data_IF_409360636591
#
_entry.id   IF_409360636591
#
_cell.length_a   1.000
_cell.length_b   1.000
_cell.length_c   1.000
_cell.angle_alpha   90.00
_cell.angle_beta   90.00
_cell.angle_gamma   90.00
#
_symmetry.space_group_name_H-M   'P 1'
#
loop_
_entity.id
_entity.type
_entity.pdbx_description
1 polymer ?
#
# COMPACT_ATOMS: atom_id res chain seq x y z
N UNK A 1 10.82 -1.89 -12.54
CA UNK A 1 10.66 -1.98 -13.64
C UNK A 1 11.32 -3.00 -14.37
N UNK A 2 12.62 -2.74 -14.29
CA UNK A 2 14.13 -3.19 -14.73
C UNK A 2 13.35 -4.77 -15.18
N UNK A 3 13.37 -5.11 -14.30
CA UNK A 3 12.78 -7.14 -14.10
C UNK A 3 11.91 -7.59 -15.39
N UNK A 4 11.03 -6.26 -15.39
CA UNK A 4 9.90 -6.74 -16.49
C UNK A 4 11.01 -6.66 -18.38
N UNK A 5 11.51 -5.61 -18.08
CA UNK A 5 12.14 -5.42 -19.38
C UNK A 5 13.50 -6.47 -19.93
N UNK A 6 14.13 -7.34 -18.98
CA UNK A 6 14.52 -8.39 -18.79
C UNK A 6 14.41 -9.22 -19.05
N UNK A 7 12.92 -9.74 -18.42
CA UNK A 7 12.51 -11.04 -18.18
C UNK A 7 11.82 -10.95 -19.79
N UNK A 8 11.38 -10.22 -20.36
CA UNK A 8 10.08 -10.40 -21.40
C UNK A 8 10.70 -9.37 -22.74
N UNK A 9 11.77 -9.32 -22.45
CA UNK A 9 12.57 -8.10 -23.44
C UNK A 9 11.84 -7.29 -24.16
N UNK A 10 10.84 -6.53 -23.22
CA UNK A 10 9.84 -5.48 -23.78
C UNK A 10 10.30 -3.98 -23.04
N UNK A 11 10.18 -2.94 -23.67
CA UNK A 11 10.38 -1.44 -23.30
C UNK A 11 8.85 -1.24 -22.56
N UNK A 12 8.34 -1.74 -23.20
CA UNK A 12 6.66 -1.57 -23.05
C UNK A 12 6.16 -2.02 -22.00
N UNK A 13 6.48 -3.04 -21.59
CA UNK A 13 5.98 -3.73 -20.16
C UNK A 13 6.16 -3.07 -19.09
N UNK A 14 7.56 -3.14 -19.49
CA UNK A 14 8.18 -1.89 -18.44
C UNK A 14 7.81 -0.30 -17.85
N UNK A 15 7.09 0.17 -18.94
CA UNK A 15 6.77 1.36 -19.04
C UNK A 15 5.37 1.21 -18.32
N UNK A 16 4.59 0.56 -18.59
CA UNK A 16 3.47 0.10 -18.29
C UNK A 16 3.10 -0.17 -16.58
N UNK A 17 4.36 -1.10 -16.15
CA UNK A 17 4.19 -1.15 -14.58
C UNK A 17 4.49 -0.28 -14.41
N UNK A 18 5.89 0.39 -14.45
CA UNK A 18 5.51 2.09 -13.96
C UNK A 18 4.39 3.15 -13.94
N UNK A 19 4.00 3.21 -15.06
CA UNK A 19 2.61 3.97 -15.13
C UNK A 19 1.44 2.97 -14.17
N UNK A 20 1.55 1.92 -13.85
CA UNK A 20 0.30 1.19 -12.75
C UNK A 20 0.73 1.33 -11.21
N UNK A 21 2.35 1.62 -10.98
CA UNK A 21 2.75 1.88 -9.86
C UNK A 21 2.82 3.22 -9.74
N UNK A 22 2.72 4.39 -10.36
CA UNK A 22 2.11 6.00 -10.10
C UNK A 22 0.95 6.00 -9.71
N UNK A 23 -0.01 5.44 -10.64
CA UNK A 23 -1.41 5.54 -10.24
C UNK A 23 -1.49 5.11 -8.95
N UNK A 24 -0.96 3.51 -8.55
CA UNK A 24 -1.27 3.24 -7.17
C UNK A 24 -0.93 4.09 -6.23
N UNK A 25 0.46 4.96 -6.39
CA UNK A 25 1.35 5.28 -5.25
C UNK A 25 0.30 7.11 -4.99
N UNK A 26 -0.22 7.01 -6.28
CA UNK A 26 -1.32 8.82 -6.46
C UNK A 26 -2.48 8.26 -5.65
N UNK A 27 -3.08 7.07 -5.45
CA UNK A 27 -4.47 6.95 -4.14
C UNK A 27 -4.09 6.86 -3.28
N UNK A 28 -2.85 6.06 -3.01
CA UNK A 28 -2.09 5.36 -1.77
C UNK A 28 -1.54 7.32 -1.21
N UNK A 29 -1.10 7.98 -1.88
CA UNK A 29 -0.38 9.23 -1.12
C UNK A 29 -1.98 9.75 -1.22
N UNK A 30 -3.07 10.27 -1.70
CA UNK A 30 -4.14 10.78 -1.50
C UNK A 30 -4.76 10.29 -0.18
N UNK A 31 -5.33 8.95 0.44
CA UNK A 31 -5.81 8.64 1.11
C UNK A 31 -5.24 8.63 2.36
N UNK A 32 -3.85 8.91 3.01
CA UNK A 32 -2.84 9.11 3.61
C UNK A 32 -2.84 10.29 4.15
N UNK A 33 -2.75 11.43 2.69
CA UNK A 33 -3.31 12.74 3.65
C UNK A 33 -4.84 12.79 3.79
N UNK A 34 -5.47 12.21 3.69
CA UNK A 34 -7.13 12.36 3.98
C UNK A 34 -7.55 11.94 5.29
N UNK A 35 -6.70 10.82 5.77
CA UNK A 35 -7.10 10.29 7.15
C UNK A 35 -6.66 10.95 8.17
N UNK A 36 -5.44 11.54 8.77
CA UNK A 36 -4.62 12.70 9.38
C UNK A 36 -5.63 13.73 9.13
N UNK A 37 -5.46 14.78 7.93
CA UNK A 37 -6.39 16.00 7.62
C UNK A 37 -8.03 15.95 8.13
N UNK A 38 -8.74 14.74 7.96
CA UNK A 38 -10.15 14.58 8.53
C UNK A 38 -10.03 14.24 10.14
N UNK A 39 -9.01 13.71 10.84
CA UNK A 39 -9.08 13.42 12.12
C UNK A 39 -8.72 15.04 12.91
N UNK A 40 -8.13 15.69 12.51
CA UNK A 40 -7.52 17.07 12.89
C UNK A 40 -8.33 18.32 12.40
N UNK A 41 -9.08 17.97 11.58
CA UNK A 41 -10.90 19.16 11.44
C UNK A 41 -11.76 18.48 12.36
N UNK A 42 -12.27 17.26 12.41
CA UNK A 42 -13.72 17.04 13.32
C UNK A 42 -12.52 17.75 14.87
N UNK A 43 -11.73 17.79 15.59
CA UNK A 43 -11.11 17.90 16.35
C UNK A 43 -10.72 19.46 16.53
N UNK A 44 -10.59 20.30 15.50
CA UNK A 44 -10.07 21.66 15.20
C UNK A 44 -11.55 22.63 14.91
N UNK A 45 -12.05 21.74 14.33
CA UNK A 45 -12.89 22.59 13.19
C UNK A 45 -12.27 23.12 12.02
N UNK A 46 -11.47 23.28 11.91
CA UNK A 46 -10.58 23.54 10.52
C UNK A 46 -11.10 23.21 9.46
N UNK A 47 -11.21 23.38 8.42
CA UNK A 47 -11.54 22.73 7.14
C UNK A 47 -10.58 22.05 6.70
N UNK A 48 -11.36 20.65 6.51
CA UNK A 48 -10.39 19.42 5.73
C UNK A 48 -9.51 19.61 4.62
N UNK A 49 -9.91 20.60 3.84
CA UNK A 49 -9.48 20.44 1.98
C UNK A 49 -8.30 21.85 2.84
N UNK A 50 -8.63 22.38 3.44
CA UNK A 50 -6.87 23.69 3.36
C UNK A 50 -6.22 22.74 4.61
N UNK A 51 -6.57 21.76 5.23
CA UNK A 51 -5.27 21.17 5.67
C UNK A 51 -4.99 19.99 5.29
N UNK A 52 -5.57 19.11 4.26
CA UNK A 52 -5.12 18.81 3.04
C UNK A 52 -3.80 19.19 1.95
N UNK A 53 -3.94 20.66 1.69
CA UNK A 53 -3.49 21.69 0.77
C UNK A 53 -1.85 21.74 1.66
N UNK A 54 -2.13 22.35 3.06
CA UNK A 54 -0.96 22.03 3.72
C UNK A 54 -0.26 21.49 4.22
N UNK A 55 -0.92 19.91 4.30
CA UNK A 55 0.01 18.88 4.11
C UNK A 55 0.51 18.47 2.90
N UNK A 56 -0.05 18.75 2.05
CA UNK A 56 0.50 18.23 0.60
C UNK A 56 1.24 18.94 0.18
N UNK A 57 1.63 20.58 0.41
CA UNK A 57 2.82 21.43 -0.09
C UNK A 57 3.63 21.54 1.04
N UNK A 58 3.90 21.11 1.98
CA UNK A 58 4.76 20.31 2.99
C UNK A 58 5.68 19.35 2.46
N UNK A 59 4.86 17.86 2.65
CA UNK A 59 5.04 16.65 1.57
C UNK A 59 6.08 17.18 0.02
N UNK A 60 5.76 17.87 -0.53
CA UNK A 60 6.32 18.09 -2.06
C UNK A 60 7.47 19.75 -1.70
N UNK A 61 7.51 20.01 -0.72
CA UNK A 61 8.59 21.00 -0.34
C UNK A 61 9.76 19.83 0.14
N UNK A 62 9.23 19.20 0.89
CA UNK A 62 10.14 18.11 1.73
C UNK A 62 10.62 17.25 0.77
N UNK A 63 9.79 17.07 -0.19
CA UNK A 63 10.51 15.98 -1.28
C UNK A 63 11.29 16.62 -2.21
N UNK A 64 11.22 17.59 -2.77
CA UNK A 64 11.83 18.76 -3.67
C UNK A 64 13.18 18.56 -2.88
N UNK A 65 13.70 18.89 -1.82
CA UNK A 65 14.69 19.37 -1.18
C UNK A 65 15.49 18.19 -0.70
N UNK A 66 14.74 17.15 0.28
CA UNK A 66 15.60 16.21 0.92
C UNK A 66 15.98 14.80 0.16
N UNK A 67 15.64 14.53 -0.95
CA UNK A 67 16.30 13.30 -1.43
C UNK A 67 16.24 12.07 -0.82
N UNK A 68 16.51 10.73 -1.22
CA UNK A 68 16.49 9.76 -0.69
C UNK A 68 17.17 9.32 0.67
N UNK A 69 18.49 9.86 0.87
CA UNK A 69 19.21 9.93 2.62
C UNK A 69 18.43 10.49 3.20
N UNK A 70 17.92 11.53 3.44
CA UNK A 70 17.23 12.45 4.07
C UNK A 70 15.79 11.94 4.60
N UNK A 71 15.33 11.30 3.40
CA UNK A 71 13.94 10.62 3.78
C UNK A 71 14.13 9.24 4.82
N UNK A 72 15.15 8.71 4.83
CA UNK A 72 15.25 7.88 5.56
C UNK A 72 15.78 8.27 6.69
N UNK A 73 16.31 9.08 7.41
CA UNK A 73 16.58 9.70 8.35
C UNK A 73 15.42 10.37 9.22
N UNK A 74 14.71 11.01 8.31
CA UNK A 74 13.78 11.54 8.88
C UNK A 74 12.43 10.06 9.08
N UNK A 75 12.32 9.12 8.55
CA UNK A 75 11.48 7.85 8.34
C UNK A 75 11.91 7.32 9.61
N UNK A 76 12.96 6.97 10.13
CA UNK A 76 13.68 6.16 11.44
C UNK A 76 12.86 7.36 12.73
N UNK A 77 13.30 8.47 13.04
CA UNK A 77 13.11 9.21 13.70
C UNK A 77 11.54 9.51 14.20
N UNK A 78 10.73 9.50 13.24
CA UNK A 78 8.83 9.65 12.59
C UNK A 78 8.32 8.40 13.06
N UNK A 79 8.95 7.05 12.50
CA UNK A 79 8.48 6.07 13.29
C UNK A 79 9.17 5.33 14.62
N UNK A 80 9.87 6.08 15.20
CA UNK A 80 10.50 5.88 16.53
C UNK A 80 9.25 6.85 17.15
N UNK A 81 9.01 8.03 17.02
CA UNK A 81 8.20 8.61 18.04
C UNK A 81 6.59 8.31 17.48
N UNK A 82 6.16 7.80 16.57
CA UNK A 82 5.16 6.83 16.38
C UNK A 82 4.73 6.01 17.35
N UNK A 83 6.01 4.80 17.42
CA UNK A 83 5.78 3.88 18.04
C UNK A 83 5.94 3.76 19.56
N UNK A 84 6.41 4.74 20.45
CA UNK A 84 6.67 5.13 21.45
C UNK A 84 5.41 6.05 21.60
N UNK A 85 4.60 6.74 20.85
CA UNK A 85 3.10 7.28 21.24
C UNK A 85 2.48 6.27 21.33
N UNK A 86 2.26 5.43 20.04
CA UNK A 86 1.39 4.51 20.25
C UNK A 86 1.45 3.41 20.86
N UNK A 87 2.40 2.92 22.00
CA UNK A 87 2.75 1.96 22.92
C UNK A 87 2.29 2.53 24.54
N UNK A 88 2.48 4.07 24.37
CA UNK A 88 2.07 4.87 25.20
C UNK A 88 0.97 5.02 25.61
N UNK A 89 -0.13 4.94 24.22
CA UNK A 89 -1.31 5.52 24.12
C UNK A 89 -2.04 3.55 24.54
N UNK A 90 -1.41 2.66 24.13
CA UNK A 90 -2.10 1.25 24.65
C UNK A 90 -1.95 1.06 26.08
N UNK A 91 -0.62 1.23 26.88
CA UNK A 91 -0.61 1.53 28.46
C UNK A 91 -1.36 2.36 29.01
N UNK A 92 -1.66 3.32 28.35
CA UNK A 92 -2.84 4.47 29.30
C UNK A 92 -4.52 3.61 29.10
N UNK A 93 -4.64 3.50 27.81
CA UNK A 93 -6.11 2.78 27.59
C UNK A 93 -6.35 1.54 28.30
N UNK A 94 -5.47 0.28 28.70
CA UNK A 94 -5.45 -0.38 29.76
C UNK A 94 -5.07 -0.14 30.94
N UNK A 95 -4.83 0.81 31.46
CA UNK A 95 -4.85 1.70 33.20
C UNK A 95 -6.56 1.99 33.23
N UNK A 96 -7.19 2.35 32.09
CA UNK A 96 -8.48 3.09 32.16
C UNK A 96 -9.54 2.16 31.81
N UNK A 97 -9.42 1.13 31.90
CA UNK A 97 -10.43 -0.03 31.30
C UNK A 97 -10.44 -1.00 32.54
N UNK A 98 -11.50 -0.91 32.95
CA UNK A 98 -12.10 -1.89 34.26
C UNK A 98 -11.17 -3.66 34.07
N UNK A 99 -10.72 -3.95 34.73
CA UNK A 99 -10.32 -5.57 34.05
C UNK A 99 -9.29 -5.25 33.50
N UNK A 100 -8.63 -3.49 32.70
CA UNK A 100 -7.43 -3.81 32.01
C UNK A 100 -7.04 -5.19 30.85
N UNK A 101 -6.10 -5.67 30.59
CA UNK A 101 -5.82 -6.14 29.57
C UNK A 101 -6.47 -7.85 29.72
N UNK A 102 -7.05 -8.25 31.16
CA UNK A 102 -8.22 -9.53 31.01
C UNK A 102 -9.51 -9.03 30.11
N UNK A 103 -9.74 -7.50 30.39
CA UNK A 103 -11.38 -7.58 29.75
C UNK A 103 -11.20 -7.76 27.87
N UNK A 104 -9.87 -6.90 27.95
CA UNK A 104 -9.60 -7.35 26.33
C UNK A 104 -9.72 -8.84 25.50
N UNK A 105 -8.97 -9.29 26.36
CA UNK A 105 -8.78 -11.35 25.94
C UNK A 105 -10.40 -11.45 25.96
N UNK A 106 -11.44 -11.38 27.08
CA UNK A 106 -12.16 -12.00 27.13
C UNK A 106 -13.38 -11.56 25.89
N UNK A 107 -12.92 -10.13 25.98
CA UNK A 107 -13.66 -9.83 24.68
C UNK A 107 -13.27 -10.32 23.04
N UNK A 108 -11.87 -10.70 22.87
CA UNK A 108 -11.36 -11.72 22.47
C UNK A 108 -12.20 -12.80 22.32
N UNK A 109 -12.62 -13.49 23.58
CA UNK A 109 -12.64 -15.06 23.34
C UNK A 109 -14.39 -14.81 23.44
N UNK A 110 -15.10 -14.22 23.78
CA UNK A 110 -16.38 -13.96 24.58
C UNK A 110 -17.76 -13.19 22.91
N UNK A 111 -16.48 -12.11 22.52
CA UNK A 111 -17.58 -11.05 21.66
C UNK A 111 -16.83 -11.22 19.61
N UNK A 112 -16.22 -12.43 19.76
CA UNK A 112 -15.81 -12.77 18.86
C UNK A 112 -14.60 -11.99 18.23
N UNK A 113 -14.05 -10.85 18.64
CA UNK A 113 -13.11 -9.67 18.20
C UNK A 113 -12.07 -10.30 17.82
N UNK A 114 -11.31 -11.64 17.63
CA UNK A 114 -10.12 -12.25 17.57
C UNK A 114 -10.54 -12.83 16.04
N UNK A 115 -11.47 -13.26 15.87
CA UNK A 115 -11.91 -13.13 14.36
C UNK A 115 -13.05 -12.93 13.93
N UNK A 116 -13.25 -12.75 12.32
CA UNK A 116 -14.46 -11.93 12.16
C UNK A 116 -15.49 -13.05 11.46
N UNK A 117 -16.02 -13.39 13.26
CA UNK A 117 -16.96 -14.54 13.62
C UNK A 117 -18.36 -14.56 12.64
N UNK A 118 -19.03 -13.32 12.38
CA UNK A 118 -19.87 -13.20 10.91
C UNK A 118 -19.56 -13.54 10.00
N UNK A 119 -18.32 -14.03 9.58
CA UNK A 119 -17.68 -14.93 8.35
C UNK A 119 -17.76 -15.99 8.28
N UNK A 120 -17.93 -16.84 7.85
CA UNK A 120 -17.55 -18.30 7.32
C UNK A 120 -16.10 -18.49 7.64
N UNK A 121 -15.15 -19.43 8.27
CA UNK A 121 -13.62 -19.54 7.95
C UNK A 121 -13.69 -19.70 6.58
N UNK A 122 -14.00 -20.51 6.02
CA UNK A 122 -13.72 -21.12 4.71
C UNK A 122 -15.43 -21.23 3.58
N UNK A 123 -15.41 -20.42 2.28
CA UNK A 123 -16.52 -20.04 1.61
C UNK A 123 -16.04 -21.11 0.45
N UNK A 124 -16.75 -21.91 -0.24
CA UNK A 124 -16.27 -22.21 -1.68
C UNK A 124 -16.22 -21.71 -3.02
N UNK A 125 -17.09 -20.51 -2.18
CA UNK A 125 -17.02 -19.08 -3.40
C UNK A 125 -15.81 -18.47 -2.78
N UNK A 126 -15.01 -18.46 -4.16
CA UNK A 126 -13.70 -17.67 -3.54
C UNK A 126 -13.79 -15.85 -4.00
N UNK A 127 -15.59 -15.74 -4.27
CA UNK A 127 -15.74 -14.30 -4.92
C UNK A 127 -16.28 -13.53 -3.51
N UNK A 128 -16.82 -14.50 -2.19
CA UNK A 128 -17.10 -13.95 -1.38
C UNK A 128 -16.43 -13.78 -0.34
N UNK A 129 -16.98 -13.14 0.90
CA UNK A 129 -16.07 -12.93 2.26
C UNK A 129 -15.74 -14.20 2.84
N UNK A 130 -14.47 -14.57 3.18
CA UNK A 130 -14.61 -15.72 4.95
C UNK A 130 -13.00 -15.68 5.14
N UNK A 131 -12.87 -16.34 6.18
CA UNK A 131 -11.43 -15.87 6.59
C UNK A 131 -10.40 -15.96 6.33
N UNK A 132 -10.40 -17.33 5.39
CA UNK A 132 -9.53 -17.89 4.80
C UNK A 132 -9.40 -17.18 3.28
N UNK A 133 -10.22 -16.52 2.48
CA UNK A 133 -10.14 -15.51 1.69
C UNK A 133 -9.45 -14.28 2.18
N UNK A 134 -9.92 -13.57 2.75
CA UNK A 134 -9.05 -12.37 3.98
C UNK A 134 -7.78 -12.77 3.93
N UNK A 135 -7.42 -13.88 4.54
CA UNK A 135 -5.74 -14.20 5.14
C UNK A 135 -5.21 -14.44 3.52
N UNK A 136 -5.33 -14.95 2.68
CA UNK A 136 -4.62 -15.10 1.58
C UNK A 136 -4.83 -14.51 0.46
N UNK A 137 -5.74 -13.34 0.23
CA UNK A 137 -5.98 -12.00 -0.67
C UNK A 137 -4.66 -11.01 0.31
N UNK A 138 -5.02 -10.69 1.56
CA UNK A 138 -3.84 -9.73 2.03
C UNK A 138 -2.61 -10.15 1.98
N UNK A 139 -2.28 -11.95 2.19
CA UNK A 139 -0.97 -12.33 1.80
C UNK A 139 -0.62 -12.06 0.60
N UNK A 140 -1.62 -11.98 -0.65
CA UNK A 140 -1.07 -11.93 -2.09
C UNK A 140 -1.07 -10.08 -2.22
N UNK A 141 -1.55 -9.58 -1.74
CA UNK A 141 -1.26 -7.83 -1.64
C UNK A 141 0.06 -7.42 -0.79
N UNK A 142 0.14 -8.08 0.06
CA UNK A 142 1.38 -7.93 1.05
C UNK A 142 2.69 -8.03 -0.17
N UNK A 143 2.65 -9.76 -0.58
CA UNK A 143 3.86 -9.67 -0.78
C UNK A 143 3.83 -9.04 -2.46
N UNK A 144 2.89 -8.67 -3.28
CA UNK A 144 2.67 -7.75 -4.13
C UNK A 144 3.40 -6.61 -3.65
N UNK A 145 2.92 -5.94 -2.49
CA UNK A 145 3.64 -4.47 -2.28
C UNK A 145 5.37 -4.50 -2.66
N UNK A 146 5.54 -6.20 -1.88
CA UNK A 146 7.33 -6.36 -1.44
C UNK A 146 7.77 -6.86 -3.09
N UNK A 147 7.40 -6.92 -3.83
CA UNK A 147 7.83 -7.39 -5.35
C UNK A 147 7.50 -6.34 -6.50
N UNK A 148 6.35 -5.43 -6.08
CA UNK A 148 6.46 -4.97 -7.12
C UNK A 148 6.18 -3.09 -7.47
N UNK A 149 6.71 -3.04 -5.77
CA UNK A 149 6.21 -0.99 -5.03
C UNK A 149 7.46 -0.83 -5.50
N UNK A 150 7.68 0.34 -6.02
CA UNK A 150 9.06 0.54 -6.10
C UNK A 150 9.87 1.55 -5.48
N UNK A 151 8.70 2.47 -4.22
CA UNK A 151 9.09 2.68 -2.79
C UNK A 151 9.84 1.55 -1.47
N UNK A 152 9.53 0.59 -2.02
CA UNK A 152 9.76 -1.26 -1.00
C UNK A 152 11.47 -1.34 -1.77
N UNK A 153 10.95 -1.73 -3.29
CA UNK A 153 11.95 -2.64 -3.66
C UNK A 153 13.64 -1.15 -3.89
N UNK A 154 13.29 -0.03 -4.08
CA UNK A 154 14.25 1.32 -3.90
C UNK A 154 15.21 0.91 -2.13
N UNK A 155 14.42 0.67 -1.09
CA UNK A 155 15.04 0.44 0.20
C UNK A 155 15.73 -0.88 0.04
N UNK A 156 15.49 -2.19 -0.40
CA UNK A 156 16.52 -3.27 -0.28
C UNK A 156 17.23 -2.93 -1.38
N UNK A 157 17.06 -2.15 -2.47
CA UNK A 157 18.73 -2.28 -3.27
C UNK A 157 19.46 -1.13 -2.64
N UNK A 158 19.49 -0.93 -1.56
CA UNK A 158 20.79 0.34 -0.42
C UNK A 158 21.83 -0.60 -0.30
N UNK A 159 21.67 -1.85 0.06
CA UNK A 159 22.55 -3.19 -0.08
C UNK A 159 22.72 -3.97 -0.77
N UNK A 160 23.89 -4.47 -1.37
CA UNK A 160 24.82 -5.59 -1.80
C UNK A 160 24.96 -7.05 -1.32
N UNK A 161 24.92 -6.91 -0.08
CA UNK A 161 24.46 -8.13 0.73
C UNK A 161 23.55 -8.81 1.34
N UNK A 162 23.69 -9.62 0.50
CA UNK A 162 22.55 -10.69 0.98
C UNK A 162 22.35 -10.90 2.26
N UNK A 163 23.33 -10.95 3.67
CA UNK A 163 23.28 -11.36 4.77
C UNK A 163 22.92 -10.21 5.18
N UNK A 164 22.68 -9.00 5.07
CA UNK A 164 22.05 -7.83 5.23
C UNK A 164 20.95 -7.35 4.59
N UNK A 165 20.55 -7.60 3.63
CA UNK A 165 19.34 -7.83 3.09
C UNK A 165 18.21 -8.75 4.10
N UNK A 166 18.33 -9.99 4.13
CA UNK A 166 17.78 -11.04 5.11
C UNK A 166 17.64 -10.55 6.44
N UNK A 167 18.87 -10.20 7.01
CA UNK A 167 18.21 -9.05 8.41
C UNK A 167 17.44 -7.75 8.40
N UNK A 168 17.56 -7.27 7.45
CA UNK A 168 16.61 -6.26 7.12
C UNK A 168 14.93 -6.47 6.90
N UNK A 169 14.91 -7.74 6.13
CA UNK A 169 13.45 -8.17 6.10
C UNK A 169 13.00 -8.99 7.19
N UNK A 170 13.78 -9.65 8.22
CA UNK A 170 13.25 -10.05 9.20
C UNK A 170 13.12 -9.21 10.23
N UNK A 171 14.25 -8.21 10.05
CA UNK A 171 13.63 -7.40 11.33
C UNK A 171 11.81 -6.48 10.85
N UNK A 172 12.01 -6.16 10.02
CA UNK A 172 11.23 -6.01 9.53
C UNK A 172 9.75 -6.32 9.03
N UNK A 173 9.96 -7.76 9.36
CA UNK A 173 8.65 -8.70 9.24
C UNK A 173 8.35 -8.77 10.94
N UNK A 174 9.40 -8.69 12.15
CA UNK A 174 9.40 -8.66 13.57
C UNK A 174 8.51 -7.18 13.49
N UNK A 175 9.44 -6.61 13.51
CA UNK A 175 8.33 -5.12 13.93
C UNK A 175 7.16 -5.09 13.44
N UNK A 176 6.63 -5.11 12.13
CA UNK A 176 5.42 -5.52 11.41
C UNK A 176 4.46 -5.88 12.57
N UNK A 177 4.41 -7.14 13.21
CA UNK A 177 4.25 -8.17 13.62
C UNK A 177 3.88 -7.36 15.10
N UNK A 178 4.64 -7.11 15.74
CA UNK A 178 4.94 -6.23 17.01
C UNK A 178 3.88 -4.95 16.50
N UNK A 179 4.08 -4.02 15.45
CA UNK A 179 3.31 -3.20 15.45
C UNK A 179 1.36 -3.23 15.16
N UNK A 180 1.23 -4.27 14.27
CA UNK A 180 -0.21 -4.92 14.21
C UNK A 180 -0.66 -5.06 15.24
N UNK A 181 -0.34 -6.02 16.42
CA UNK A 181 -0.56 -6.52 17.24
C UNK A 181 -0.95 -5.36 18.45
N UNK A 182 -0.01 -4.27 18.59
CA UNK A 182 -0.23 -2.69 19.02
C UNK A 182 -1.70 -2.54 19.08
N UNK A 183 -1.51 -2.10 17.64
CA UNK A 183 -3.10 -1.57 17.21
C UNK A 183 -4.52 -2.74 17.06
N UNK A 184 -4.30 -3.83 16.70
CA UNK A 184 -5.41 -4.54 17.36
C UNK A 184 -5.84 -4.62 18.45
N UNK A 185 -4.45 -4.44 19.53
CA UNK A 185 -5.13 -4.33 21.00
C UNK A 185 -5.79 -2.97 21.36
N UNK A 186 -5.09 -2.09 20.71
CA UNK A 186 -5.65 -0.95 20.68
C UNK A 186 -7.28 -0.55 20.55
N UNK A 187 -7.29 -1.21 19.22
CA UNK A 187 -8.81 -1.49 18.75
C UNK A 187 -9.91 -1.77 19.72
N UNK A 188 -9.15 -3.20 20.00
CA UNK A 188 -10.41 -3.92 20.60
C UNK A 188 -10.43 -3.43 22.38
N UNK A 189 -9.54 -2.86 22.38
CA UNK A 189 -9.58 -2.17 23.58
C UNK A 189 -10.36 -0.55 23.54
N UNK A 190 -9.99 0.10 22.65
CA UNK A 190 -11.02 0.92 22.38
C UNK A 190 -12.69 0.65 23.07
N UNK A 191 -12.95 -0.67 21.53
CA UNK A 191 -14.06 -1.31 22.02
C UNK A 191 -14.81 -1.52 23.30
N UNK A 192 -13.92 -2.06 24.38
CA UNK A 192 -14.00 -1.67 25.60
C UNK A 192 -14.13 -1.09 26.77
N UNK A 193 -13.26 0.38 25.93
CA UNK A 193 -13.26 1.22 26.81
C UNK A 193 -14.82 1.82 26.42
N UNK A 194 -15.49 2.17 24.94
CA UNK A 194 -16.40 2.80 25.29
C UNK A 194 -17.74 1.90 25.44
N UNK A 195 -17.77 0.52 25.50
CA UNK A 195 -18.44 0.17 26.68
C UNK A 195 -18.64 0.88 27.18
N UNK A 196 -17.78 0.94 28.29
CA UNK A 196 -17.60 1.35 29.62
C UNK A 196 -17.99 2.71 29.70
N UNK A 197 -17.54 3.70 28.79
CA UNK A 197 -17.86 4.96 29.01
C UNK A 197 -18.48 5.52 27.83
N UNK A 198 -19.16 6.67 27.97
CA UNK A 198 -20.12 7.47 26.64
C UNK A 198 -18.87 7.11 25.34
N UNK A 199 -19.63 6.98 24.21
CA UNK A 199 -19.30 7.25 23.40
C UNK A 199 -18.91 8.45 22.51
N UNK A 200 -17.95 9.48 22.28
CA UNK A 200 -18.37 11.06 21.91
C UNK A 200 -19.52 11.15 20.88
N UNK A 201 -20.34 12.26 20.59
CA UNK A 201 -21.06 12.14 19.89
C UNK A 201 -20.68 12.31 18.37
N UNK A 202 -21.46 11.92 17.53
CA UNK A 202 -20.48 11.70 16.42
C UNK A 202 -20.14 11.26 15.21
N UNK A 203 -19.13 10.52 16.29
CA UNK A 203 -17.99 9.52 15.91
C UNK A 203 -18.19 8.64 14.71
N UNK A 204 -17.97 8.84 13.59
CA UNK A 204 -17.42 7.90 12.61
C UNK A 204 -16.57 6.69 12.93
N UNK A 205 -16.78 5.53 12.42
CA UNK A 205 -15.61 4.49 12.90
C UNK A 205 -14.01 4.97 12.72
N UNK A 206 -14.02 5.42 11.40
CA UNK A 206 -12.54 5.85 11.29
C UNK A 206 -12.27 7.29 12.34
N UNK A 207 -12.95 8.00 13.03
CA UNK A 207 -12.69 8.78 13.78
C UNK A 207 -12.85 8.08 15.50
N UNK A 208 -13.11 6.90 16.06
CA UNK A 208 -12.94 6.64 17.25
C UNK A 208 -11.55 6.62 18.14
N UNK A 209 -10.36 6.47 17.45
CA UNK A 209 -9.09 6.53 17.98
C UNK A 209 -8.42 7.78 17.99
N UNK A 210 -9.56 8.80 16.92
CA UNK A 210 -9.06 10.08 16.88
C UNK A 210 -9.52 10.86 18.21
N UNK A 211 -10.62 10.42 18.29
CA UNK A 211 -11.73 11.45 19.62
C UNK A 211 -11.32 10.63 20.71
N UNK A 212 -10.80 9.32 21.12
CA UNK A 212 -9.87 8.82 21.94
C UNK A 212 -8.88 9.89 22.56
N UNK A 213 -8.16 10.03 21.64
CA UNK A 213 -6.57 10.67 21.44
C UNK A 213 -6.89 12.40 21.78
N UNK A 214 -7.80 12.75 21.28
CA UNK A 214 -8.12 14.15 21.51
C UNK A 214 -8.76 14.40 22.86
N UNK A 215 -9.63 13.72 23.33
CA UNK A 215 -10.64 14.16 24.65
C UNK A 215 -10.01 12.98 26.19
N UNK A 216 -9.22 11.93 25.62
CA UNK A 216 -9.32 11.05 26.64
C UNK A 216 -7.68 11.38 27.33
N UNK A 217 -6.90 11.71 26.43
CA UNK A 217 -5.06 11.21 26.49
C UNK A 217 -4.80 12.67 26.84
N UNK A 218 -3.82 12.78 28.51
CA UNK A 218 -3.51 13.41 28.94
C UNK A 218 -3.07 14.86 27.55
N UNK A 219 -3.02 16.18 28.16
CA UNK A 219 -2.63 17.53 26.95
C UNK A 219 -1.61 17.34 26.18
N UNK A 220 -0.13 17.20 26.73
CA UNK A 220 1.07 16.93 26.40
C UNK A 220 1.12 15.09 25.55
N UNK A 221 0.41 14.42 25.59
CA UNK A 221 0.27 13.16 25.05
C UNK A 221 -0.30 13.06 23.89
N UNK A 222 -1.39 14.25 24.18
CA UNK A 222 -2.61 14.48 22.85
C UNK A 222 -1.08 15.12 21.26
N UNK A 223 -1.22 16.06 21.89
CA UNK A 223 0.08 16.61 20.90
C UNK A 223 1.27 16.16 20.28
N UNK A 224 1.53 15.24 21.33
CA UNK A 224 2.66 14.17 20.95
C UNK A 224 2.21 12.97 19.88
N UNK A 225 0.92 12.19 20.29
CA UNK A 225 0.10 11.66 18.96
C UNK A 225 -0.19 11.98 17.78
N UNK A 226 -0.73 13.23 17.93
CA UNK A 226 -1.55 13.76 16.55
C UNK A 226 0.28 14.38 15.38
N UNK A 227 1.22 14.94 16.44
CA UNK A 227 2.12 15.44 15.81
C UNK A 227 3.04 13.67 15.18
N UNK A 228 3.36 12.97 15.15
CA UNK A 228 3.28 11.49 15.22
C UNK A 228 2.30 10.85 14.40
N UNK A 229 1.40 10.91 14.43
CA UNK A 229 0.64 10.48 12.93
C UNK A 229 0.57 11.43 11.56
N UNK A 230 0.82 12.84 11.92
CA UNK A 230 1.15 13.65 10.91
C UNK A 230 2.27 13.63 10.45
N UNK A 231 3.55 13.34 11.61
CA UNK A 231 4.70 12.67 10.65
C UNK A 231 4.79 11.38 9.95
N UNK A 232 4.09 10.41 10.65
CA UNK A 232 4.03 9.13 9.87
C UNK A 232 3.15 9.64 8.66
N UNK A 233 2.24 10.04 8.32
CA UNK A 233 1.74 10.48 6.85
C UNK A 233 2.75 10.88 6.39
N UNK A 234 3.51 12.46 6.43
CA UNK A 234 4.30 13.28 5.85
C UNK A 234 5.70 12.39 5.48
N UNK A 235 6.37 11.48 6.12
CA UNK A 235 6.96 10.39 5.42
C UNK A 235 6.69 9.39 4.01
N UNK A 236 5.76 8.96 5.00
CA UNK A 236 4.90 8.12 3.54
C UNK A 236 4.73 9.05 1.97
N UNK A 237 4.26 10.21 2.05
CA UNK A 237 3.76 11.15 1.09
C UNK A 237 5.44 11.41 0.42
N UNK A 238 6.26 11.20 1.14
CA UNK A 238 7.94 12.19 0.76
C UNK A 238 8.26 11.15 0.02
N UNK A 239 8.32 9.99 0.67
CA UNK A 239 8.89 8.25 0.14
C UNK A 239 8.00 8.05 -1.44
N UNK A 240 6.92 8.23 -1.39
CA UNK A 240 5.65 7.83 -2.29
C UNK A 240 6.24 9.07 -3.37
N UNK A 241 6.23 10.29 -3.31
CA UNK A 241 6.57 11.48 -4.02
C UNK A 241 8.47 11.06 -5.03
N UNK A 242 9.09 10.47 -3.97
CA UNK A 242 10.67 10.28 -4.59
C UNK A 242 10.98 8.98 -5.02
N UNK A 243 10.05 8.31 -5.06
CA UNK A 243 9.55 6.86 -5.37
C UNK A 243 8.80 6.99 -7.27
N UNK A 244 8.06 7.80 -6.92
CA UNK A 244 7.56 8.53 -8.58
C UNK A 244 8.45 8.66 -9.38
N UNK A 245 9.22 9.78 -8.55
CA UNK A 245 9.84 10.86 -9.61
C UNK A 245 11.21 9.69 -10.12
N UNK A 246 11.95 9.07 -9.35
CA UNK A 246 13.12 7.59 -9.69
C UNK A 246 11.86 6.92 -10.82
N UNK A 247 10.88 6.45 -10.81
CA UNK A 247 10.08 5.51 -11.71
C UNK A 247 10.18 6.04 -12.78
N UNK A 248 9.38 7.31 -13.12
CA UNK A 248 9.43 8.40 -14.39
C UNK A 248 10.62 8.34 -15.08
N UNK A 249 11.62 8.98 -14.44
CA UNK A 249 12.61 9.09 -15.03
C UNK A 249 13.19 7.96 -15.27
N UNK A 250 13.53 6.97 -14.63
CA UNK A 250 14.51 5.56 -15.02
C UNK A 250 13.39 4.47 -16.08
N UNK A 251 12.42 4.32 -15.36
CA UNK A 251 11.22 3.52 -16.11
C UNK A 251 10.36 4.05 -17.65
N UNK A 252 10.44 5.05 -17.59
CA UNK A 252 9.27 5.98 -18.94
C UNK A 252 10.51 7.12 -19.41
N UNK A 253 10.56 7.77 -18.53
CA UNK A 253 11.89 8.94 -19.53
C UNK A 253 12.37 8.79 -20.00
N UNK A 254 13.74 7.55 -19.83
CA UNK A 254 14.86 7.30 -20.13
C UNK A 254 14.44 5.80 -21.28
N UNK A 255 13.40 5.12 -21.02
CA UNK A 255 12.91 4.30 -22.09
C UNK A 255 12.33 4.99 -23.26
N UNK A 256 11.73 6.26 -22.99
CA UNK A 256 10.86 7.12 -24.59
C UNK A 256 11.94 7.64 -25.29
N UNK A 257 12.88 8.14 -24.33
CA UNK A 257 14.07 9.35 -24.63
C UNK A 257 15.10 8.52 -25.64
N UNK A 258 15.04 9.26 -27.08
CA UNK A 258 16.17 8.79 -27.79
C UNK A 258 17.39 9.32 -27.80
N UNK A 259 17.69 10.10 -26.46
CA UNK A 259 19.14 10.40 -25.61
C UNK A 259 18.90 10.32 -24.55
N UNK A 260 20.37 10.09 -24.44
CA UNK A 260 20.75 9.99 -22.34
C UNK A 260 20.54 11.32 -22.25
N UNK A 261 19.69 11.49 -20.94
CA UNK A 261 20.08 12.69 -20.40
C UNK A 261 20.83 12.35 -19.10
N UNK A 262 21.66 13.62 -19.26
CA UNK A 262 22.45 14.25 -17.80
C UNK A 262 21.77 14.24 -16.75
N UNK A 263 22.72 13.48 -15.67
CA UNK A 263 22.20 13.07 -14.48
C UNK A 263 21.12 14.28 -13.70
N UNK A 264 22.18 15.48 -13.96
CA UNK A 264 21.17 17.18 -13.62
C UNK A 264 19.64 17.00 -14.19
N UNK A 265 19.78 17.06 -15.54
CA UNK A 265 18.46 16.92 -16.37
C UNK A 265 17.42 16.10 -15.77
N UNK A 266 17.83 14.55 -15.61
CA UNK A 266 17.25 13.71 -14.81
C UNK A 266 16.56 13.91 -13.55
N UNK A 267 17.31 14.49 -12.40
CA UNK A 267 16.79 15.28 -11.33
C UNK A 267 15.86 16.31 -11.42
N UNK A 268 15.64 17.22 -12.06
CA UNK A 268 15.27 18.29 -12.56
C UNK A 268 13.81 17.65 -12.66
N UNK A 269 13.65 16.91 -13.63
CA UNK A 269 12.51 15.78 -14.34
C UNK A 269 11.84 15.52 -13.13
N UNK A 270 12.87 14.68 -12.36
CA UNK A 270 12.15 14.63 -11.01
C UNK A 270 11.39 14.82 -10.18
N UNK A 271 12.18 16.33 -9.72
CA UNK A 271 11.89 17.43 -9.08
C UNK A 271 10.39 17.52 -9.60
N UNK A 272 10.19 18.13 -11.03
CA UNK A 272 9.03 18.24 -11.73
C UNK A 272 7.61 17.22 -11.52
N UNK A 273 7.93 16.38 -11.93
CA UNK A 273 7.45 14.76 -11.82
C UNK A 273 6.40 14.72 -9.91
N UNK A 274 7.55 14.88 -9.29
CA UNK A 274 6.86 15.09 -8.13
C UNK A 274 6.35 16.30 -7.77
N UNK A 275 6.41 17.61 -8.09
CA UNK A 275 5.25 18.57 -7.81
C UNK A 275 3.93 18.29 -8.80
N UNK A 276 3.89 17.38 -9.75
CA UNK A 276 2.81 17.46 -10.50
C UNK A 276 1.88 16.61 -9.96
N UNK A 277 2.72 15.11 -9.57
CA UNK A 277 2.13 14.47 -8.69
C UNK A 277 1.75 14.59 -7.64
N UNK A 278 2.37 15.35 -6.67
CA UNK A 278 1.95 15.91 -5.53
C UNK A 278 0.60 16.62 -5.25
N UNK A 279 0.74 17.56 -6.68
CA UNK A 279 -0.72 18.64 -6.64
C UNK A 279 -1.87 17.31 -7.68
N UNK A 280 -1.60 16.39 -8.01
CA UNK A 280 -2.13 15.81 -8.51
C UNK A 280 -3.04 14.52 -7.05
N UNK A 281 -2.32 14.38 -6.42
CA UNK A 281 -2.55 13.49 -5.18
C UNK A 281 -3.23 14.56 -4.02
N UNK A 282 -3.38 15.76 -3.81
CA UNK A 282 -3.74 16.72 -3.31
C UNK A 282 -5.23 17.16 -3.70
N UNK A 283 -5.58 16.77 -4.88
CA UNK A 283 -6.58 17.13 -5.72
C UNK A 283 -7.51 16.03 -5.46
N UNK A 284 -7.00 14.41 -5.60
CA UNK A 284 -7.33 13.24 -5.70
C UNK A 284 -8.19 13.20 -3.67
N UNK A 285 -6.99 13.23 -2.67
CA UNK A 285 -7.15 13.63 -1.64
C UNK A 285 -8.43 14.30 -1.30
N UNK A 286 -8.90 15.83 -1.76
CA UNK A 286 -9.79 16.86 -1.59
C UNK A 286 -11.43 16.04 -1.75
N UNK A 287 -11.34 14.84 -2.95
CA UNK A 287 -12.33 14.29 -3.51
C UNK A 287 -12.65 13.19 -2.70
N UNK A 288 -11.46 12.37 -2.07
CA UNK A 288 -12.04 11.79 -1.34
C UNK A 288 -12.52 11.82 0.28
N UNK A 289 -11.82 13.09 0.61
CA UNK A 289 -12.69 13.73 2.14
C UNK A 289 -13.82 14.27 1.72
N UNK A 290 -14.28 14.40 0.34
CA UNK A 290 -16.07 15.16 0.33
C UNK A 290 -16.83 14.20 -0.48
N UNK A 291 -16.08 13.02 -0.90
CA UNK A 291 -16.96 11.88 -1.61
C UNK A 291 -17.49 10.94 -0.52
N UNK A 292 -17.48 11.08 0.81
CA UNK A 292 -18.06 10.42 1.85
C UNK A 292 -17.65 8.75 1.82
N UNK A 293 -16.18 8.17 1.58
CA UNK A 293 -15.79 7.41 2.04
C UNK A 293 -16.09 6.51 3.69
N UNK A 294 -16.60 5.73 3.29
CA UNK A 294 -17.10 5.17 4.77
C UNK A 294 -16.26 4.43 5.44
N UNK A 295 -15.13 3.66 4.75
CA UNK A 295 -13.91 3.04 5.31
C UNK A 295 -12.44 3.14 4.61
N UNK A 296 -12.15 4.19 5.17
CA UNK A 296 -10.70 4.18 4.78
C UNK A 296 -9.37 2.76 4.37
N UNK A 297 -9.83 2.12 5.05
CA UNK A 297 -8.69 0.58 5.22
C UNK A 297 -9.52 -0.02 3.83
N UNK A 298 -10.56 -0.05 3.61
CA UNK A 298 -11.30 -0.52 2.68
C UNK A 298 -10.77 -0.15 1.31
N UNK A 299 -11.76 0.99 1.47
CA UNK A 299 -10.96 1.53 0.12
C UNK A 299 -9.55 2.23 -0.01
N UNK A 300 -8.47 1.87 0.79
CA UNK A 300 -7.20 1.69 0.09
C UNK A 300 -6.87 -0.51 -0.21
N UNK A 301 -7.42 -1.17 -0.11
CA UNK A 301 -7.46 -2.59 0.04
C UNK A 301 -7.55 -2.88 -0.83
N UNK A 302 -9.24 -1.75 -1.97
CA UNK A 302 -9.62 -2.45 -2.99
C UNK A 302 -9.10 -1.97 -4.06
N UNK A 303 -8.55 -0.59 -3.69
CA UNK A 303 -7.40 0.22 -4.49
C UNK A 303 -6.18 -1.01 -4.91
N UNK A 304 -6.23 -1.19 -4.08
CA UNK A 304 -4.31 -2.12 -4.12
C UNK A 304 -4.41 -3.16 -4.86
N UNK A 305 -5.83 -3.88 -4.56
CA UNK A 305 -5.98 -5.07 -5.13
C UNK A 305 -6.12 -5.36 -7.11
N UNK A 306 -6.89 -3.92 -7.25
CA UNK A 306 -6.82 -3.48 -8.59
C UNK A 306 -6.00 -3.06 -9.31
N UNK A 307 -5.05 -2.68 -8.80
CA UNK A 307 -4.03 -1.78 -9.53
C UNK A 307 -2.88 -2.48 -9.38
N UNK A 308 -2.37 -2.76 -8.38
CA UNK A 308 -1.27 -4.02 -8.06
C UNK A 308 -1.13 -5.58 -8.08
N UNK A 309 -2.51 -5.48 -8.20
CA UNK A 309 -3.47 -6.94 -8.57
C UNK A 309 -2.74 -7.37 -9.86
N UNK A 310 -2.64 -6.97 -10.95
CA UNK A 310 -2.13 -6.67 -12.45
C UNK A 310 -1.01 -6.57 -12.43
N UNK A 311 0.02 -5.89 -11.44
CA UNK A 311 0.95 -6.12 -11.88
C UNK A 311 1.93 -7.35 -10.72
N UNK A 312 0.56 -7.91 -9.66
CA UNK A 312 1.73 -9.11 -9.14
C UNK A 312 1.44 -10.41 -9.95
N UNK A 313 0.34 -10.18 -11.12
CA UNK A 313 -0.01 -11.33 -11.66
C UNK A 313 1.53 -11.58 -13.04
N UNK A 314 1.33 -10.15 -13.46
CA UNK A 314 2.31 -10.15 -14.59
C UNK A 314 4.00 -10.38 -13.81
N UNK A 315 4.05 -10.42 -12.72
CA UNK A 315 5.75 -10.37 -11.74
C UNK A 315 5.71 -11.95 -11.75
N UNK A 316 4.59 -12.86 -11.27
CA UNK A 316 4.44 -13.83 -11.23
C UNK A 316 4.30 -15.19 -12.41
N UNK A 317 3.61 -14.20 -13.41
CA UNK A 317 3.64 -14.97 -14.69
C UNK A 317 5.50 -15.21 -15.36
N UNK A 318 6.07 -14.32 -14.93
CA UNK A 318 7.24 -13.71 -15.44
C UNK A 318 8.67 -14.51 -14.42
N UNK A 319 8.19 -14.54 -13.12
CA UNK A 319 9.12 -15.20 -12.14
C UNK A 319 9.01 -17.10 -12.16
N UNK A 320 7.68 -17.62 -12.43
CA UNK A 320 7.75 -18.63 -12.51
C UNK A 320 7.25 -19.07 -13.69
N UNK A 321 7.29 -18.88 -14.59
CA UNK A 321 7.09 -19.72 -15.86
C UNK A 321 8.59 -19.44 -16.72
N UNK A 322 8.51 -20.55 -17.03
CA UNK A 322 9.69 -20.23 -18.12
C UNK A 322 9.12 -20.23 -19.46
N UNK A 323 8.19 -20.41 -19.56
CA UNK A 323 7.19 -20.29 -21.62
C UNK A 323 6.83 -18.48 -21.55
N UNK A 324 6.58 -17.88 -20.57
CA UNK A 324 6.41 -17.05 -20.71
C UNK A 324 6.49 -15.94 -21.11
N UNK A 325 6.57 -15.05 -22.30
CA UNK A 325 6.97 -14.54 -23.54
C UNK A 325 6.50 -13.11 -23.58
N UNK A 326 6.81 -12.03 -24.15
CA UNK A 326 6.05 -10.19 -24.45
C UNK A 326 4.85 -10.57 -24.84
N UNK A 327 4.33 -11.70 -25.74
CA UNK A 327 3.27 -11.14 -26.58
C UNK A 327 2.34 -12.06 -25.37
N UNK A 328 2.44 -12.88 -24.77
CA UNK A 328 1.43 -13.39 -23.59
C UNK A 328 1.27 -12.68 -22.11
N UNK A 329 2.56 -12.03 -22.29
CA UNK A 329 2.70 -10.98 -20.55
C UNK A 329 2.06 -9.93 -20.61
N UNK A 330 2.13 -9.57 -22.41
CA UNK A 330 0.99 -8.36 -22.78
C UNK A 330 -0.55 -8.48 -22.70
N UNK A 331 -1.04 -9.91 -23.11
CA UNK A 331 -1.88 -9.88 -23.11
C UNK A 331 -2.82 -9.92 -22.16
N UNK A 332 -2.12 -10.81 -21.10
CA UNK A 332 -2.06 -11.25 -19.92
C UNK A 332 -2.16 -9.78 -19.30
N UNK A 333 -1.93 -9.08 -19.32
CA UNK A 333 -1.40 -7.47 -18.49
C UNK A 333 -2.70 -6.48 -18.45
N UNK A 334 -3.14 -6.71 -20.32
CA UNK A 334 -4.13 -6.06 -20.79
C UNK A 334 -5.61 -6.85 -20.57
N UNK A 335 -5.24 -8.22 -20.08
CA UNK A 335 -6.71 -9.22 -19.53
C UNK A 335 -6.97 -8.53 -18.09
N UNK A 336 -6.53 -8.84 -17.18
CA UNK A 336 -6.18 -8.77 -16.17
C UNK A 336 -6.97 -6.64 -15.85
N UNK A 337 -6.46 -5.78 -16.48
CA UNK A 337 -6.87 -4.99 -16.29
C UNK A 337 -7.97 -4.59 -16.77
N UNK A 338 -8.49 -5.28 -18.11
CA UNK A 338 -9.94 -5.20 -18.51
C UNK A 338 -10.92 -5.89 -17.14
N UNK A 339 -10.66 -7.20 -16.81
CA UNK A 339 -11.78 -7.67 -16.16
C UNK A 339 -11.31 -6.85 -14.52
N UNK A 340 -10.48 -6.50 -13.81
CA UNK A 340 -10.46 -5.91 -12.95
C UNK A 340 -11.03 -4.31 -12.91
N UNK A 341 -11.20 -3.98 -14.20
CA UNK A 341 -12.34 -2.67 -14.50
C UNK A 341 -13.50 -3.20 -14.72
N UNK A 342 -13.77 -4.15 -15.48
CA UNK A 342 -14.84 -4.80 -15.57
C UNK A 342 -15.53 -5.24 -13.88
N UNK A 343 -15.21 -5.81 -12.93
CA UNK A 343 -15.61 -6.11 -11.46
C UNK A 343 -15.79 -4.95 -11.14
N UNK A 344 -14.89 -3.52 -11.06
CA UNK A 344 -15.14 -2.18 -10.53
C UNK A 344 -16.41 -1.66 -11.16
N UNK A 345 -16.58 -1.52 -12.27
CA UNK A 345 -18.02 -0.68 -12.90
C UNK A 345 -19.18 -1.64 -13.13
N UNK A 346 -19.08 -2.91 -13.32
CA UNK A 346 -20.31 -3.71 -14.15
C UNK A 346 -20.79 -5.00 -12.87
N UNK A 347 -20.19 -4.85 -11.60
CA UNK A 347 -20.71 -6.30 -10.56
C UNK A 347 -20.44 -5.49 -9.24
N UNK A 348 -21.32 -5.82 -8.35
CA UNK A 348 -21.91 -5.46 -7.43
C UNK A 348 -20.87 -5.70 -6.23
N UNK A 349 -20.79 -4.50 -5.69
CA UNK A 349 -19.29 -4.67 -4.52
C UNK A 349 -19.80 -5.59 -3.52
N UNK A 350 -21.28 -6.31 -3.15
CA UNK A 350 -21.41 -7.28 -2.19
C UNK A 350 -21.17 -8.41 -2.87
N UNK A 351 -21.09 -8.58 -4.66
CA UNK A 351 -20.41 -9.97 -5.16
C UNK A 351 -19.43 -10.38 -5.48
N UNK A 352 -18.16 -9.28 -5.12
CA UNK A 352 -16.94 -9.93 -5.36
C UNK A 352 -16.46 -9.06 -4.05
N UNK A 353 -15.73 -9.51 -3.01
CA UNK A 353 -14.65 -9.27 -2.31
C UNK A 353 -13.73 -8.78 -2.39
N UNK A 354 -13.03 -7.49 -2.21
CA UNK A 354 -12.44 -6.97 -2.27
C UNK A 354 -10.64 -7.89 -2.42
N UNK A 355 -10.84 -8.48 -0.78
CA UNK A 355 -9.73 -9.76 -0.99
C UNK A 355 -9.55 -10.49 -2.16
N UNK A 356 -10.45 -10.85 -3.29
CA UNK A 356 -10.10 -11.55 -4.09
C UNK A 356 -9.70 -11.11 -4.51
N UNK A 357 -9.72 -9.43 -4.95
CA UNK A 357 -9.04 -8.86 -6.42
C UNK A 357 -7.63 -9.02 -6.70
N UNK A 358 -6.75 -8.97 -6.01
CA UNK A 358 -5.40 -9.97 -6.38
C UNK A 358 -5.31 -11.25 -6.74
N UNK A 359 -5.77 -12.46 -6.27
CA UNK A 359 -6.06 -13.40 -6.44
C UNK A 359 -6.64 -13.72 -7.80
N UNK A 360 -7.85 -12.52 -8.24
CA UNK A 360 -8.51 -12.95 -9.83
C UNK A 360 -7.62 -12.30 -10.91
N UNK A 361 -6.86 -11.31 -10.33
CA UNK A 361 -5.28 -10.94 -11.38
C UNK A 361 -4.10 -11.82 -12.02
N UNK A 362 -4.32 -12.18 -10.37
CA UNK A 362 -3.24 -13.30 -10.86
C UNK A 362 -3.55 -14.66 -11.01
N UNK A 363 -4.74 -15.36 -11.27
CA UNK A 363 -5.05 -16.25 -12.04
C UNK A 363 -5.71 -16.04 -13.65
N UNK A 364 -6.15 -14.51 -13.75
CA UNK A 364 -6.72 -14.13 -15.04
C UNK A 364 -5.14 -13.87 -16.06
N UNK A 365 -3.77 -13.09 -15.02
CA UNK A 365 -2.82 -13.29 -15.84
C UNK A 365 -2.40 -14.67 -16.19
N UNK A 366 -2.27 -15.87 -15.39
CA UNK A 366 -1.68 -16.84 -15.67
C UNK A 366 -2.64 -17.64 -16.87
N UNK A 367 -4.00 -17.95 -16.65
CA UNK A 367 -5.02 -18.30 -17.44
C UNK A 367 -4.75 -17.91 -19.09
N UNK A 368 -4.22 -16.74 -19.04
CA UNK A 368 -4.24 -15.94 -20.33
C UNK A 368 -2.93 -15.93 -20.42
N UNK A 369 -2.28 -15.69 -20.17
CA UNK A 369 -0.79 -15.33 -20.16
C UNK A 369 0.40 -16.55 -20.03
N UNK A 370 0.11 -17.73 -19.65
CA UNK A 370 0.44 -18.70 -20.46
C UNK A 370 0.35 -19.70 -21.46
N UNK A 371 -1.14 -19.45 -21.93
CA UNK A 371 -1.60 -20.05 -23.15
C UNK A 371 -1.22 -19.50 -24.85
N UNK A 372 -1.40 -18.26 -23.82
CA UNK A 372 -1.45 -17.06 -25.33
C UNK A 372 0.82 -17.07 -26.36
N UNK A 373 1.28 -17.38 -24.74
CA UNK A 373 2.68 -17.32 -24.64
C UNK A 373 3.26 -18.61 -25.56
N UNK A 374 2.45 -20.01 -24.90
CA UNK A 374 2.20 -21.14 -26.15
C UNK A 374 2.40 -21.10 -27.33
N UNK A 375 1.13 -20.45 -27.43
CA UNK A 375 0.79 -20.17 -28.93
C UNK A 375 1.68 -19.93 -29.50
N UNK A 376 1.58 -18.35 -29.07
CA UNK A 376 2.68 -17.32 -30.17
C UNK A 376 4.40 -18.12 -30.29
N UNK A 377 4.72 -18.90 -29.10
CA UNK A 377 5.79 -19.87 -29.21
C UNK A 377 5.81 -20.69 -30.89
N UNK A 378 4.53 -21.70 -30.83
CA UNK A 378 4.62 -22.60 -31.58
C UNK A 378 4.12 -21.89 -32.85
N UNK A 379 3.39 -20.75 -33.11
CA UNK A 379 3.24 -19.92 -34.11
C UNK A 379 4.40 -19.55 -34.97
N UNK A 380 5.29 -18.88 -34.17
CA UNK A 380 6.67 -18.21 -34.54
C UNK A 380 7.56 -19.39 -34.24
N UNK A 381 7.85 -20.12 -34.08
CA UNK A 381 8.84 -21.18 -33.76
C UNK A 381 10.10 -20.27 -32.73
N UNK A 382 9.49 -20.28 -31.79
CA UNK A 382 10.00 -18.96 -31.19
C UNK A 382 10.54 -20.25 -29.34
N UNK A 383 12.25 -20.62 -29.67
CA UNK A 383 12.58 -20.99 -28.63
C UNK A 383 13.44 -20.78 -28.04
N UNK A 384 13.24 -19.02 -27.84
CA UNK A 384 14.06 -18.19 -26.80
C UNK A 384 13.67 -18.79 -25.25
N UNK A 385 15.09 -19.20 -24.52
CA UNK A 385 14.97 -19.30 -22.65
C UNK A 385 15.15 -17.80 -22.43
N UNK A 386 14.34 -17.64 -20.88
CA UNK A 386 13.75 -16.88 -20.53
C UNK A 386 15.91 -15.95 -19.89
N UNK A 387 15.97 -14.71 -19.94
CA UNK A 387 17.55 -14.48 -19.20
C UNK A 387 17.81 -14.49 -17.87
N UNK A 388 18.84 -15.18 -18.28
CA UNK A 388 19.35 -16.09 -16.62
C UNK A 388 18.97 -14.86 -15.68
N UNK A 389 19.17 -15.36 -14.39
CA UNK A 389 18.42 -15.05 -13.01
C UNK A 389 17.48 -14.38 -12.96
N UNK A 390 16.04 -14.46 -14.15
CA UNK A 390 14.69 -13.77 -14.69
C UNK A 390 13.79 -15.08 -13.95
N UNK A 391 13.97 -15.87 -13.80
CA UNK A 391 13.06 -16.79 -13.40
C UNK A 391 13.26 -17.76 -11.93
N UNK A 392 12.42 -18.26 -11.26
CA UNK A 392 13.41 -19.43 -10.28
C UNK A 392 13.84 -20.69 -10.59
N UNK A 393 13.52 -20.79 -11.98
CA UNK A 393 13.93 -22.34 -12.58
C UNK A 393 15.43 -21.73 -13.43
N UNK A 394 15.93 -20.60 -14.00
CA UNK A 394 17.98 -20.00 -14.40
C UNK A 394 18.33 -19.58 -13.31
N UNK A 395 18.23 -19.51 -11.74
CA UNK A 395 18.81 -18.69 -10.83
C UNK A 395 19.71 -19.83 -10.30
N UNK A 396 20.07 -20.90 -10.73
CA UNK A 396 20.81 -22.35 -10.35
C UNK A 396 22.49 -21.71 -11.33
#
# INVERSE_FOLDING_TARGET
>A
YHYLELRFGSKGLRVLGAVMFIIYQVGRMSIIMYLPCMVLSSLTGINVNLLIVIMGIIAIIYSYTGGLKSVLWTDFIQGSVLLIGVTFSLFFLLAHIDGGIGTIFHAFATEHKFLAVDQPIFNPNILKDSVFIMIVGAGFNTMGSYVSSQDIVQRFTTTTDTKKLNKMMLTNGGLSIFIATVFYLIGTGLYVFYQQNALPPAAAQDQIFASYIAFELPVGFTGLLLAAIYAAAQSTLSTGLNSVAASWTLDIQARLSKKELSFEKQTKIGQYVSLIVGIFAIVVSMVLANGGVKSAYEWFNGFMGLVLGILIGTFILGAFTKVANTFGATLAFIAASAVMVGIKYFVPAEDVTIWSYSIISIAVSLVVGIPASMIWRKVKGDTSEPAKYTTIYTSK
#
